data_IF_861566696002
#
_entry.id   IF_861566696002
#
_cell.length_a   1.000
_cell.length_b   1.000
_cell.length_c   1.000
_cell.angle_alpha   90.00
_cell.angle_beta   90.00
_cell.angle_gamma   90.00
#
_symmetry.space_group_name_H-M   'P 1'
#
loop_
_entity.id
_entity.type
_entity.pdbx_description
1 polymer ?
#
# COMPACT_ATOMS: atom_id res chain seq x y z
N UNK A 1 -64.60 43.66 -37.74
CA UNK A 1 -63.51 44.45 -36.74
C UNK A 1 -63.62 44.59 -35.60
N UNK A 2 -64.59 44.95 -34.42
CA UNK A 2 -64.51 44.69 -33.11
C UNK A 2 -64.35 43.36 -32.48
N UNK A 3 -65.11 42.78 -33.34
CA UNK A 3 -64.98 40.94 -32.98
C UNK A 3 -63.47 39.94 -32.95
N UNK A 4 -63.23 40.47 -34.34
CA UNK A 4 -61.65 40.32 -34.94
C UNK A 4 -60.95 40.60 -34.12
N UNK A 5 -60.63 41.84 -33.64
CA UNK A 5 -59.94 42.45 -32.20
C UNK A 5 -60.05 41.40 -31.32
N UNK A 6 -61.08 41.64 -30.66
CA UNK A 6 -61.25 40.41 -29.38
C UNK A 6 -61.08 39.43 -29.51
N UNK A 7 -60.94 38.29 -30.59
CA UNK A 7 -60.54 37.46 -31.09
C UNK A 7 -59.17 37.14 -31.00
N UNK A 8 -58.62 38.38 -32.07
CA UNK A 8 -57.02 38.19 -31.57
C UNK A 8 -56.09 38.66 -30.69
N UNK A 9 -56.76 39.24 -29.44
CA UNK A 9 -56.78 39.60 -28.10
C UNK A 9 -56.75 38.49 -27.09
N UNK A 10 -57.68 37.47 -27.39
CA UNK A 10 -57.34 36.02 -26.89
C UNK A 10 -56.38 35.31 -27.18
N UNK A 11 -56.10 34.93 -28.64
CA UNK A 11 -55.60 34.21 -29.11
C UNK A 11 -53.74 34.73 -28.69
N UNK A 12 -54.06 36.05 -28.42
CA UNK A 12 -52.51 36.30 -28.17
C UNK A 12 -52.36 36.32 -26.67
N UNK A 13 -53.50 36.36 -25.56
CA UNK A 13 -53.86 35.95 -24.11
C UNK A 13 -53.25 34.50 -24.16
N UNK A 14 -54.13 33.82 -24.87
CA UNK A 14 -53.51 32.43 -24.77
C UNK A 14 -52.32 31.61 -25.54
N UNK A 15 -51.79 32.49 -26.24
CA UNK A 15 -50.26 32.04 -26.73
C UNK A 15 -49.31 33.04 -25.55
N UNK A 16 -49.54 33.64 -24.83
CA UNK A 16 -48.73 34.55 -23.76
C UNK A 16 -48.69 33.08 -22.93
N UNK A 17 -49.91 32.53 -21.98
CA UNK A 17 -50.09 31.74 -20.98
C UNK A 17 -49.61 30.40 -21.82
N UNK A 18 -49.38 29.89 -22.94
CA UNK A 18 -48.84 28.69 -23.44
C UNK A 18 -47.08 28.67 -23.24
N UNK A 19 -46.21 30.15 -23.66
CA UNK A 19 -44.75 30.35 -23.37
C UNK A 19 -44.81 30.52 -22.03
N UNK A 20 -45.58 30.78 -20.99
CA UNK A 20 -45.05 30.55 -19.69
C UNK A 20 -45.03 29.18 -19.50
N UNK A 21 -45.87 28.48 -20.40
CA UNK A 21 -45.63 26.46 -19.48
C UNK A 21 -44.42 26.21 -20.47
N UNK A 22 -43.99 26.46 -21.22
CA UNK A 22 -43.09 25.85 -21.75
C UNK A 22 -41.09 26.74 -21.08
N UNK A 23 -40.90 27.14 -20.69
CA UNK A 23 -40.42 27.44 -19.51
C UNK A 23 -39.87 26.05 -18.49
N UNK A 24 -40.48 25.33 -18.56
CA UNK A 24 -40.30 24.19 -17.81
C UNK A 24 -38.68 23.40 -18.65
N UNK A 25 -37.86 24.73 -17.88
CA UNK A 25 -36.17 24.57 -18.01
C UNK A 25 -36.76 23.92 -16.78
N UNK A 26 -35.32 22.93 -16.51
CA UNK A 26 -35.33 22.02 -15.12
C UNK A 26 -34.99 22.92 -14.10
N UNK A 27 -35.70 23.23 -13.15
CA UNK A 27 -35.48 24.29 -12.49
C UNK A 27 -34.14 24.78 -11.94
N UNK A 28 -34.17 25.81 -11.68
CA UNK A 28 -32.32 26.20 -11.16
C UNK A 28 -32.11 25.37 -10.25
N UNK A 29 -33.49 25.19 -8.85
CA UNK A 29 -32.75 23.83 -7.85
C UNK A 29 -32.63 22.37 -8.52
N UNK A 30 -32.72 22.17 -9.37
CA UNK A 30 -32.64 20.95 -10.31
C UNK A 30 -31.38 20.58 -10.35
N UNK A 31 -30.78 21.74 -11.48
CA UNK A 31 -29.63 21.93 -12.00
C UNK A 31 -28.76 22.12 -10.92
N UNK A 32 -29.19 22.76 -9.61
CA UNK A 32 -27.84 22.39 -9.02
C UNK A 32 -27.92 21.55 -7.70
N UNK A 33 -28.83 20.54 -8.05
CA UNK A 33 -28.44 19.52 -7.19
C UNK A 33 -27.93 18.51 -8.06
N UNK A 34 -28.00 17.93 -9.34
CA UNK A 34 -27.27 17.52 -10.57
C UNK A 34 -25.76 17.97 -10.04
N UNK A 35 -25.40 19.20 -10.24
CA UNK A 35 -24.30 20.31 -9.88
C UNK A 35 -23.39 19.46 -8.75
N UNK A 36 -24.34 19.85 -7.41
CA UNK A 36 -23.65 19.36 -6.11
C UNK A 36 -22.92 17.90 -6.41
N UNK A 37 -24.14 16.93 -7.13
CA UNK A 37 -23.83 15.49 -6.98
C UNK A 37 -22.64 15.15 -7.75
N UNK A 38 -22.63 15.80 -9.07
CA UNK A 38 -21.50 15.64 -10.00
C UNK A 38 -20.35 16.04 -9.28
N UNK A 39 -19.82 17.33 -8.69
CA UNK A 39 -18.74 17.69 -7.83
C UNK A 39 -18.43 17.00 -6.59
N UNK A 40 -19.52 16.27 -5.63
CA UNK A 40 -19.11 15.16 -5.07
C UNK A 40 -19.13 13.64 -5.85
N UNK A 41 -19.08 13.39 -6.71
CA UNK A 41 -18.95 12.10 -7.61
C UNK A 41 -17.10 12.29 -7.81
N UNK A 42 -16.82 13.67 -8.24
CA UNK A 42 -15.52 14.16 -8.77
C UNK A 42 -14.46 14.29 -7.79
N UNK A 43 -15.24 14.49 -6.86
CA UNK A 43 -13.89 14.59 -5.55
C UNK A 43 -13.52 13.10 -4.70
N UNK A 44 -15.33 12.25 -4.87
CA UNK A 44 -15.10 10.35 -4.53
C UNK A 44 -13.79 9.97 -5.46
N UNK A 45 -14.23 10.71 -7.00
CA UNK A 45 -13.32 9.83 -8.03
C UNK A 45 -11.42 10.30 -7.91
N UNK A 46 -11.85 11.42 -7.14
CA UNK A 46 -9.94 12.07 -6.91
C UNK A 46 -9.44 11.48 -5.48
N UNK A 47 -9.93 10.96 -5.01
CA UNK A 47 -9.94 10.34 -3.38
C UNK A 47 -9.55 8.85 -3.65
N UNK A 48 -9.92 8.26 -4.98
CA UNK A 48 -10.06 7.22 -5.32
C UNK A 48 -8.80 6.85 -6.15
N UNK A 49 -8.54 7.82 -6.95
CA UNK A 49 -7.41 7.96 -7.70
C UNK A 49 -6.29 8.25 -6.96
N UNK A 50 -5.87 8.94 -5.89
CA UNK A 50 -4.57 9.07 -4.75
C UNK A 50 -4.94 7.99 -4.06
N UNK A 51 -5.76 7.07 -3.54
CA UNK A 51 -5.88 5.89 -3.24
C UNK A 51 -5.37 4.43 -3.52
N UNK A 52 -5.29 4.65 -5.02
CA UNK A 52 -4.83 3.79 -6.14
C UNK A 52 -3.49 4.03 -6.08
N UNK A 53 -3.18 4.89 -6.34
CA UNK A 53 -1.32 5.40 -6.62
C UNK A 53 -1.16 4.90 -5.14
N UNK A 54 -1.59 5.40 -4.04
CA UNK A 54 -0.87 4.66 -2.95
C UNK A 54 -0.68 2.72 -2.71
N UNK A 55 -1.57 2.70 -2.99
CA UNK A 55 -1.73 0.96 -3.03
C UNK A 55 -0.61 0.66 -3.83
N UNK A 56 -0.70 0.74 -5.35
CA UNK A 56 0.17 0.52 -6.04
C UNK A 56 1.62 0.82 -5.27
N UNK A 57 2.01 1.28 -4.87
CA UNK A 57 3.10 2.02 -4.70
C UNK A 57 3.61 0.97 -3.28
N UNK A 58 2.56 1.05 -2.46
CA UNK A 58 2.85 -0.15 -1.29
C UNK A 58 2.91 -1.41 -1.88
N UNK A 59 2.12 -1.91 -2.66
CA UNK A 59 2.34 -3.08 -3.46
C UNK A 59 4.04 -3.09 -4.57
N UNK A 60 3.94 -2.31 -4.80
CA UNK A 60 5.64 -1.87 -5.49
C UNK A 60 6.92 -2.25 -4.25
N UNK A 61 6.24 -1.59 -3.19
CA UNK A 61 7.30 -1.98 -1.98
C UNK A 61 7.20 -3.26 -1.08
N UNK A 62 6.27 -3.63 -1.37
CA UNK A 62 6.18 -5.20 -0.78
C UNK A 62 6.42 -6.69 -1.76
N UNK A 63 6.23 -6.23 -3.08
CA UNK A 63 7.10 -6.74 -4.22
C UNK A 63 8.49 -6.83 -3.86
N UNK A 64 9.38 -5.95 -3.66
CA UNK A 64 10.79 -5.58 -3.52
C UNK A 64 11.03 -5.96 -2.59
N UNK A 65 10.50 -6.04 -0.97
CA UNK A 65 10.58 -6.61 0.04
C UNK A 65 10.61 -8.05 -0.03
N UNK A 66 9.68 -8.64 -0.76
CA UNK A 66 10.09 -10.49 -1.16
C UNK A 66 10.85 -10.86 -1.93
N UNK A 67 11.21 -10.13 -3.09
CA UNK A 67 12.38 -10.09 -3.63
C UNK A 67 13.65 -10.13 -2.82
N UNK A 68 13.99 -9.56 -2.21
CA UNK A 68 15.52 -9.00 -0.67
C UNK A 68 15.10 -10.16 -0.02
N UNK A 69 13.72 -10.28 0.79
CA UNK A 69 14.17 -11.86 1.30
C UNK A 69 14.14 -12.91 1.01
N UNK A 70 14.18 -13.59 -0.39
CA UNK A 70 14.08 -14.28 -1.09
C UNK A 70 15.92 -14.38 -1.13
N UNK A 71 16.07 -13.68 -1.87
CA UNK A 71 17.80 -13.42 -2.07
C UNK A 71 18.60 -13.68 -0.96
N UNK A 72 18.14 -12.80 -0.01
CA UNK A 72 18.50 -12.70 1.32
C UNK A 72 18.70 -14.61 1.86
N UNK A 73 17.16 -15.11 1.97
CA UNK A 73 17.13 -16.04 2.01
C UNK A 73 17.78 -17.21 1.21
N UNK A 74 18.37 -17.24 0.00
CA UNK A 74 18.99 -18.08 -0.43
C UNK A 74 20.35 -18.31 -0.46
N UNK A 75 20.84 -16.74 -0.12
CA UNK A 75 22.22 -16.76 0.16
C UNK A 75 22.34 -17.05 1.66
N UNK A 76 21.80 -16.64 2.73
CA UNK A 76 21.88 -17.82 3.72
C UNK A 76 22.12 -19.14 3.66
N UNK A 77 21.14 -19.29 3.01
CA UNK A 77 21.47 -21.47 2.81
C UNK A 77 22.56 -21.60 2.00
N UNK A 78 22.81 -20.71 1.08
CA UNK A 78 24.28 -20.85 0.35
C UNK A 78 25.25 -20.97 1.22
N UNK A 79 25.07 -19.90 2.39
CA UNK A 79 26.64 -19.90 3.14
C UNK A 79 26.64 -20.83 4.17
N UNK A 80 25.08 -21.72 4.90
CA UNK A 80 24.97 -22.44 5.68
C UNK A 80 25.75 -23.88 5.25
N UNK A 81 25.71 -23.84 3.75
CA UNK A 81 25.62 -25.34 3.21
C UNK A 81 27.29 -25.13 2.77
N UNK A 82 28.31 -23.81 2.65
CA UNK A 82 29.34 -23.90 2.53
C UNK A 82 30.43 -24.00 3.78
N UNK A 83 29.53 -23.70 5.00
CA UNK A 83 30.43 -24.09 6.01
C UNK A 83 30.19 -25.41 6.44
N UNK A 84 29.09 -25.88 6.08
CA UNK A 84 28.73 -27.53 6.54
C UNK A 84 30.01 -28.29 5.29
N UNK A 85 30.48 -27.72 3.85
CA UNK A 85 31.05 -28.38 2.84
C UNK A 85 32.87 -28.04 3.61
N UNK A 86 33.05 -27.48 4.51
CA UNK A 86 34.20 -26.83 4.84
C UNK A 86 34.54 -26.92 6.17
N UNK A 87 33.36 -27.58 7.15
CA UNK A 87 33.86 -27.95 8.23
C UNK A 87 33.06 -28.85 8.79
N UNK A 88 33.55 -30.50 8.47
CA UNK A 88 32.29 -31.59 8.50
C UNK A 88 32.06 -31.99 10.37
N UNK A 89 32.59 -31.38 11.01
CA UNK A 89 32.74 -30.91 12.44
C UNK A 89 31.55 -30.72 12.85
N UNK A 90 30.98 -29.61 12.04
CA UNK A 90 29.23 -28.87 11.92
C UNK A 90 28.49 -29.78 11.67
N UNK A 91 27.84 -30.77 10.96
CA UNK A 91 27.66 -31.97 11.05
C UNK A 91 27.60 -33.11 12.34
N UNK A 92 28.28 -33.49 12.43
CA UNK A 92 28.53 -34.11 13.39
C UNK A 92 28.24 -33.55 14.49
N UNK A 93 28.56 -32.47 15.10
CA UNK A 93 27.61 -31.75 16.43
C UNK A 93 26.43 -30.98 15.98
N UNK A 94 25.70 -30.55 14.96
CA UNK A 94 24.59 -29.93 14.78
C UNK A 94 23.43 -30.56 15.67
N UNK A 95 23.63 -31.49 16.42
CA UNK A 95 22.19 -31.92 17.15
C UNK A 95 22.33 -31.39 18.18
N UNK A 96 23.65 -31.09 18.61
CA UNK A 96 23.86 -30.67 19.95
C UNK A 96 23.92 -28.94 20.06
N UNK A 97 23.31 -28.52 18.78
CA UNK A 97 23.60 -26.79 18.93
C UNK A 97 22.01 -26.74 19.50
N UNK A 98 22.31 -25.31 20.39
CA UNK A 98 21.20 -25.02 21.12
C UNK A 98 20.56 -25.69 22.11
N UNK A 99 21.48 -26.64 22.41
CA UNK A 99 20.77 -27.65 23.58
C UNK A 99 21.08 -27.05 24.91
N UNK A 100 20.31 -26.88 25.64
CA UNK A 100 20.39 -26.40 27.26
C UNK A 100 21.56 -27.08 27.46
N UNK A 101 22.33 -26.31 28.56
CA UNK A 101 23.88 -26.78 29.44
C UNK A 101 24.77 -27.76 28.78
N UNK A 102 24.50 -28.04 27.05
CA UNK A 102 25.78 -28.43 26.53
C UNK A 102 26.43 -27.12 25.69
N UNK A 103 27.71 -27.75 25.76
CA UNK A 103 28.81 -26.91 25.11
C UNK A 103 28.41 -25.71 24.07
N UNK A 104 27.05 -25.57 23.50
CA UNK A 104 26.57 -25.03 22.27
C UNK A 104 25.32 -24.31 22.85
N UNK A 105 24.87 -24.37 24.11
CA UNK A 105 24.17 -23.73 24.97
C UNK A 105 23.88 -22.25 24.33
N UNK A 106 23.18 -21.37 23.58
CA UNK A 106 23.05 -20.32 22.75
C UNK A 106 22.12 -18.87 24.50
N UNK A 107 21.91 -19.90 25.32
CA UNK A 107 21.87 -19.00 26.53
C UNK A 107 22.48 -18.96 28.03
N UNK A 108 23.59 -19.78 27.78
CA UNK A 108 24.88 -19.58 28.87
C UNK A 108 25.67 -18.03 28.14
N UNK A 109 25.92 -17.50 27.65
CA UNK A 109 26.90 -16.90 27.08
C UNK A 109 26.31 -15.74 26.13
N UNK A 110 26.23 -14.73 26.36
CA UNK A 110 26.03 -13.00 25.37
C UNK A 110 26.93 -13.19 24.50
N UNK A 111 26.89 -12.97 23.24
CA UNK A 111 27.73 -13.46 21.84
C UNK A 111 29.03 -12.03 21.68
N UNK A 112 28.53 -11.41 22.67
CA UNK A 112 29.17 -10.13 22.63
C UNK A 112 30.63 -10.40 23.61
N UNK A 113 30.29 -11.10 24.70
CA UNK A 113 30.99 -11.19 25.71
C UNK A 113 32.38 -12.47 25.18
N UNK A 114 31.89 -13.85 24.64
CA UNK A 114 32.06 -14.30 23.80
C UNK A 114 33.29 -14.05 22.78
N UNK A 115 32.47 -12.91 21.92
CA UNK A 115 33.83 -12.48 20.44
C UNK A 115 34.61 -11.35 21.48
N UNK A 116 34.64 -11.38 22.39
CA UNK A 116 35.58 -10.02 23.15
C UNK A 116 36.79 -11.16 23.88
N UNK A 117 36.29 -12.21 24.35
CA UNK A 117 37.33 -13.57 24.78
C UNK A 117 37.73 -14.09 23.89
N UNK A 118 37.23 -14.16 22.70
CA UNK A 118 37.40 -14.54 21.18
C UNK A 118 39.05 -14.10 21.13
N UNK A 119 38.60 -12.29 20.85
CA UNK A 119 39.68 -11.71 20.56
C UNK A 119 40.60 -11.39 21.26
N UNK A 120 41.10 -11.04 22.47
CA UNK A 120 41.25 -11.59 23.82
C UNK A 120 42.56 -12.45 23.26
N UNK A 121 41.99 -13.98 23.15
CA UNK A 121 42.60 -15.32 23.12
C UNK A 121 43.47 -15.36 21.47
N UNK A 122 42.66 -14.81 20.28
CA UNK A 122 43.25 -14.71 19.15
C UNK A 122 44.76 -13.53 19.44
N UNK A 123 44.22 -12.57 19.74
CA UNK A 123 45.37 -11.22 20.42
C UNK A 123 46.43 -11.81 20.97
N UNK A 124 46.71 -12.64 22.07
CA UNK A 124 47.59 -13.41 22.63
C UNK A 124 47.99 -14.35 21.70
N UNK A 125 47.64 -15.32 21.22
CA UNK A 125 48.55 -16.10 20.00
C UNK A 125 49.13 -15.83 19.49
N UNK A 126 48.86 -14.02 18.91
CA UNK A 126 49.69 -13.50 17.67
C UNK A 126 51.10 -12.96 18.11
N UNK A 127 50.79 -12.61 19.52
CA UNK A 127 52.08 -12.12 20.37
C UNK A 127 53.12 -13.76 20.79
N UNK A 128 52.84 -14.21 20.93
CA UNK A 128 53.73 -15.52 20.71
C UNK A 128 54.07 -16.57 19.50
#
# INVERSE_FOLDING_TARGET
MKLEIEELKKMINDGLNQITTDDDCKTDGDLNKENKEIRNKNIRKEKLSKHILELELDLKKKENEKVKVRADNSDGYNKIKALEEKYPWIEEDKGHFGVKNTRYDFTKEDPNVAFKKLNSLIRWYAFV
#
